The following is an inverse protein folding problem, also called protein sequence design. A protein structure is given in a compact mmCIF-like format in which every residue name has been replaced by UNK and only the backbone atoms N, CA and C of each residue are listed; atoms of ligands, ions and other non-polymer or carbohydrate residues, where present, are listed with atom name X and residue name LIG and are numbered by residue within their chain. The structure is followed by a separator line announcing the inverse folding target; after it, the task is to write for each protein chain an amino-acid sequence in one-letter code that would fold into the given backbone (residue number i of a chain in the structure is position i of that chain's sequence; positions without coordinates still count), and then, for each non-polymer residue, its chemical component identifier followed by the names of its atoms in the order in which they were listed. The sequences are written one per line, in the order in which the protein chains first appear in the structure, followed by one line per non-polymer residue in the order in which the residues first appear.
data_IF_229665177803
#
_entry.id   IF_229665177803
#
_cell.length_a   1.000
_cell.length_b   1.000
_cell.length_c   1.000
_cell.angle_alpha   90.00
_cell.angle_beta   90.00
_cell.angle_gamma   90.00
#
_symmetry.space_group_name_H-M   'P 1'
#
loop_
_entity.id
_entity.type
_entity.pdbx_description
1 polymer ?
#
# COMPACT_ATOMS: atom_id res chain seq x y z
N UNK A 1 13.14 37.67 9.77
CA UNK A 1 13.16 36.05 9.82
C UNK A 1 14.32 35.72 9.75
N UNK A 2 15.33 35.55 10.93
CA UNK A 2 17.12 35.29 10.66
C UNK A 2 16.82 33.52 10.10
N UNK A 3 16.66 33.12 9.33
CA UNK A 3 16.44 31.68 9.04
C UNK A 3 18.27 30.99 9.24
N UNK A 4 19.15 31.38 9.33
CA UNK A 4 20.12 31.23 9.50
C UNK A 4 20.99 31.11 10.61
N UNK A 5 20.51 31.46 11.47
CA UNK A 5 20.18 31.76 13.22
C UNK A 5 19.35 31.82 13.99
N UNK A 6 18.36 30.61 14.00
CA UNK A 6 17.44 30.49 14.54
C UNK A 6 17.54 30.15 16.27
N UNK A 7 16.72 30.44 17.11
CA UNK A 7 16.63 30.36 18.64
C UNK A 7 16.73 29.26 18.92
N UNK A 8 17.39 28.54 20.06
CA UNK A 8 17.66 27.21 20.18
C UNK A 8 17.03 27.10 21.61
N UNK A 9 16.56 25.89 22.04
CA UNK A 9 15.90 25.85 23.63
C UNK A 9 17.01 23.98 23.56
N UNK A 10 16.89 24.36 24.85
CA UNK A 10 17.37 22.55 25.34
C UNK A 10 16.43 22.19 26.27
N UNK A 11 15.19 21.06 26.01
CA UNK A 11 14.59 20.57 27.03
C UNK A 11 15.12 18.81 27.29
N UNK A 12 15.02 18.24 27.98
CA UNK A 12 15.59 16.72 28.60
C UNK A 12 17.14 16.87 27.73
N UNK A 13 18.14 17.34 27.45
CA UNK A 13 19.59 17.40 27.25
C UNK A 13 19.08 17.63 25.36
N UNK A 14 17.94 17.52 24.58
CA UNK A 14 17.85 17.94 23.22
C UNK A 14 17.70 19.06 22.95
N UNK A 15 18.34 19.62 21.96
CA UNK A 15 18.09 20.80 21.41
C UNK A 15 17.27 20.84 20.40
N UNK A 16 16.47 21.64 20.70
CA UNK A 16 15.24 22.35 19.74
C UNK A 16 15.89 23.53 18.81
N UNK A 17 14.66 23.85 17.71
CA UNK A 17 14.63 25.05 17.55
C UNK A 17 13.14 25.42 17.62
N UNK A 18 13.25 27.08 18.58
CA UNK A 18 11.94 27.65 18.30
C UNK A 18 11.74 28.46 17.04
N UNK A 19 10.20 27.94 17.27
CA UNK A 19 9.54 29.03 16.14
C UNK A 19 8.77 29.96 16.78
N UNK A 20 8.83 30.80 16.06
CA UNK A 20 8.05 31.98 16.40
C UNK A 20 6.75 31.40 15.88
N UNK A 21 5.80 30.90 17.25
CA UNK A 21 4.18 30.95 17.03
C UNK A 21 3.72 32.11 17.33
N UNK A 22 2.60 32.83 17.18
CA UNK A 22 1.33 33.70 17.68
C UNK A 22 1.12 33.03 18.72
N UNK A 23 1.01 33.11 19.58
CA UNK A 23 0.03 32.65 20.90
C UNK A 23 -1.61 32.89 21.00
N UNK A 24 -1.72 31.85 20.04
CA UNK A 24 -3.75 32.14 20.06
C UNK A 24 -3.63 31.10 21.36
N UNK A 25 -3.94 32.02 22.55
CA UNK A 25 -4.75 31.49 23.71
C UNK A 25 -5.60 30.19 23.63
N UNK A 26 -5.66 28.88 23.32
CA UNK A 26 -6.19 28.05 23.24
C UNK A 26 -6.87 27.38 24.36
N UNK A 27 -7.43 28.14 25.53
CA UNK A 27 -8.35 27.47 27.15
C UNK A 27 -7.97 26.04 26.87
N UNK A 28 -7.08 25.58 27.46
CA UNK A 28 -7.02 23.92 27.86
C UNK A 28 -8.55 23.44 28.39
N UNK A 29 -9.51 22.84 27.36
CA UNK A 29 -10.34 21.93 27.83
C UNK A 29 -10.00 20.85 28.75
N UNK A 30 -10.13 20.65 29.59
CA UNK A 30 -9.21 19.31 30.33
C UNK A 30 -10.21 17.95 29.55
N UNK A 31 -10.21 17.76 28.64
CA UNK A 31 -11.22 15.80 28.22
C UNK A 31 -10.04 15.53 26.95
N UNK A 32 -10.13 13.95 27.38
CA UNK A 32 -9.98 12.96 26.55
C UNK A 32 -7.99 12.06 27.05
N UNK A 33 -8.32 11.83 28.34
CA UNK A 33 -7.10 11.35 28.53
C UNK A 33 -7.19 9.67 28.37
N UNK A 34 -8.65 9.87 27.64
CA UNK A 34 -8.91 8.35 27.20
C UNK A 34 -8.50 8.17 25.87
N UNK A 35 -8.03 8.92 24.78
CA UNK A 35 -7.70 8.68 23.35
C UNK A 35 -6.77 7.77 23.23
N UNK A 36 -5.80 7.53 23.65
CA UNK A 36 -4.26 6.54 23.47
C UNK A 36 -4.01 6.03 24.22
N UNK A 37 -4.33 5.07 24.82
CA UNK A 37 -4.59 3.76 25.38
C UNK A 37 -5.03 2.65 24.82
N UNK A 38 -5.41 2.86 23.39
CA UNK A 38 -5.31 1.53 22.28
C UNK A 38 -3.65 1.45 22.21
N UNK A 39 -3.46 -0.16 22.60
CA UNK A 39 -2.65 -1.03 21.82
C UNK A 39 -3.32 -1.04 20.83
N UNK A 40 -2.28 -0.23 19.35
CA UNK A 40 -3.58 -0.49 18.24
C UNK A 40 -2.67 -1.79 17.59
N UNK A 41 -2.70 -3.17 18.27
CA UNK A 41 -2.91 -4.18 17.36
C UNK A 41 -2.78 -3.57 15.84
N UNK A 42 -2.13 -3.90 15.23
CA UNK A 42 -1.98 -4.03 13.87
C UNK A 42 -3.21 -5.26 13.43
N UNK A 43 -4.22 -4.90 13.49
CA UNK A 43 -5.55 -5.95 13.22
C UNK A 43 -5.04 -5.55 11.47
N UNK A 44 -3.93 -6.30 10.90
CA UNK A 44 -4.13 -6.42 9.56
C UNK A 44 -5.48 -6.79 8.58
N UNK A 45 -6.06 -5.56 8.85
CA UNK A 45 -7.10 -5.46 8.10
C UNK A 45 -6.83 -6.74 6.30
N UNK A 46 -7.99 -7.98 6.34
CA UNK A 46 -7.03 -8.94 5.89
C UNK A 46 -7.79 -7.87 4.42
N UNK A 47 -6.55 -7.85 3.29
CA UNK A 47 -7.31 -7.77 2.17
C UNK A 47 -7.67 -8.68 1.66
N UNK A 48 -8.66 -8.23 1.32
CA UNK A 48 -9.78 -8.92 0.25
C UNK A 48 -9.53 -9.82 -0.74
N UNK A 49 -9.23 -10.99 -0.08
CA UNK A 49 -8.66 -12.07 -0.12
C UNK A 49 -8.58 -12.48 -1.93
N UNK A 50 -7.35 -12.26 -3.06
CA UNK A 50 -8.13 -12.59 -4.66
C UNK A 50 -8.33 -14.16 -4.22
N UNK A 51 -9.27 -14.92 -4.90
CA UNK A 51 -9.52 -16.00 -4.70
C UNK A 51 -8.41 -16.63 -5.83
N UNK A 52 -7.65 -17.38 -5.13
CA UNK A 52 -6.68 -18.33 -6.26
C UNK A 52 -7.35 -19.45 -6.39
N UNK A 53 -7.58 -20.05 -8.02
CA UNK A 53 -8.73 -21.23 -8.52
C UNK A 53 -6.84 -21.97 -8.95
N UNK A 54 -7.50 -23.56 -8.44
CA UNK A 54 -6.52 -24.39 -8.96
C UNK A 54 -7.48 -24.57 -10.15
N UNK A 55 -6.14 -24.83 -11.58
CA UNK A 55 -6.30 -25.48 -12.88
C UNK A 55 -5.71 -26.50 -12.98
N UNK A 56 -5.90 -27.33 -14.21
CA UNK A 56 -4.90 -28.31 -14.47
C UNK A 56 -3.54 -28.10 -14.85
N UNK A 57 -3.65 -26.78 -15.18
CA UNK A 57 -2.16 -26.34 -15.78
C UNK A 57 -1.39 -25.43 -14.41
N UNK A 58 -1.79 -25.07 -13.52
CA UNK A 58 -1.21 -24.34 -12.43
C UNK A 58 -2.70 -23.62 -11.45
N UNK A 59 -2.16 -22.70 -10.82
CA UNK A 59 -3.10 -22.12 -10.09
C UNK A 59 -3.61 -20.31 -11.08
N UNK A 60 -4.81 -19.87 -10.86
CA UNK A 60 -4.86 -19.07 -11.72
C UNK A 60 -5.80 -17.82 -10.23
N UNK A 61 -5.25 -16.64 -10.34
CA UNK A 61 -5.99 -15.33 -9.64
C UNK A 61 -6.49 -14.32 -11.01
N UNK A 62 -8.00 -14.39 -10.53
CA UNK A 62 -8.69 -12.92 -11.36
C UNK A 62 -9.06 -11.98 -10.70
N UNK A 63 -8.46 -10.82 -11.20
CA UNK A 63 -8.72 -9.18 -10.44
C UNK A 63 -9.26 -8.27 -11.40
N UNK A 64 -10.37 -7.90 -10.40
CA UNK A 64 -11.22 -6.88 -11.38
C UNK A 64 -10.61 -5.73 -11.06
N UNK A 65 -10.43 -5.45 -12.76
CA UNK A 65 -9.84 -3.60 -13.20
C UNK A 65 -10.96 -3.08 -13.81
N UNK A 66 -11.47 -1.71 -13.60
CA UNK A 66 -11.99 -0.46 -14.90
C UNK A 66 -11.22 -0.71 -15.70
N UNK A 67 -11.62 -1.10 -17.31
CA UNK A 67 -11.37 -1.28 -18.30
C UNK A 67 -10.07 0.11 -19.01
N UNK A 68 -10.30 1.31 -18.56
CA UNK A 68 -9.58 2.64 -18.79
C UNK A 68 -8.25 2.01 -17.93
N UNK A 69 -8.21 1.54 -17.35
CA UNK A 69 -6.45 1.39 -16.29
C UNK A 69 -6.08 -0.01 -16.96
N UNK A 70 -6.54 -0.52 -17.80
CA UNK A 70 -5.82 -1.78 -18.45
C UNK A 70 -4.70 -1.28 -19.84
N UNK A 71 -4.82 -0.12 -20.30
CA UNK A 71 -3.59 0.45 -21.14
C UNK A 71 -2.14 1.16 -20.23
N UNK A 72 -2.64 1.21 -18.77
CA UNK A 72 -1.20 0.98 -17.80
C UNK A 72 -1.00 0.13 -17.50
N UNK A 73 -1.77 -0.99 -16.91
CA UNK A 73 -0.82 -2.04 -17.07
C UNK A 73 -0.02 -3.19 -18.32
N UNK A 74 -0.63 -2.57 -19.37
CA UNK A 74 0.07 -3.16 -20.45
C UNK A 74 0.96 -1.96 -20.81
N UNK A 75 1.19 -0.97 -20.16
CA UNK A 75 1.97 -0.06 -20.82
C UNK A 75 2.50 0.21 -22.33
N UNK A 76 3.36 1.26 -22.95
CA UNK A 76 3.63 1.36 -23.87
C UNK A 76 4.08 0.31 -24.43
N UNK A 77 3.53 0.41 -25.72
CA UNK A 77 3.63 -1.54 -26.65
C UNK A 77 3.81 -2.65 -26.07
N UNK A 78 2.91 -2.43 -24.88
CA UNK A 78 3.35 -3.83 -23.80
C UNK A 78 4.21 -3.86 -22.76
N UNK A 79 5.29 -2.66 -23.11
CA UNK A 79 6.37 -3.23 -22.21
C UNK A 79 6.22 -3.22 -20.70
N UNK A 80 5.13 -2.38 -20.36
CA UNK A 80 4.77 -2.83 -18.62
C UNK A 80 4.54 -4.24 -18.35
N UNK A 81 3.20 -4.87 -19.40
CA UNK A 81 3.25 -6.31 -19.21
C UNK A 81 4.00 -7.12 -18.97
N UNK A 82 4.82 -7.07 -19.73
CA UNK A 82 5.98 -8.13 -20.22
C UNK A 82 6.85 -8.03 -18.94
N UNK A 83 7.16 -6.60 -18.62
CA UNK A 83 8.49 -6.70 -17.17
C UNK A 83 7.70 -7.34 -16.06
N UNK A 84 6.36 -7.21 -15.56
CA UNK A 84 5.69 -8.18 -15.44
C UNK A 84 5.45 -9.54 -15.19
N UNK A 85 5.31 -9.96 -16.32
CA UNK A 85 5.57 -11.59 -16.38
C UNK A 85 7.07 -12.05 -16.45
N UNK A 86 7.73 -11.12 -17.08
CA UNK A 86 9.45 -11.92 -16.97
C UNK A 86 9.77 -11.70 -15.27
N UNK A 87 9.55 -10.66 -14.33
CA UNK A 87 9.70 -10.56 -13.30
C UNK A 87 8.76 -11.19 -12.47
N UNK A 88 8.24 -11.96 -12.42
CA UNK A 88 7.01 -12.57 -11.72
C UNK A 88 7.15 -14.18 -11.88
N UNK A 89 7.08 -14.15 -13.18
CA UNK A 89 7.15 -15.38 -13.90
C UNK A 89 5.66 -15.97 -14.32
N UNK A 90 4.68 -15.30 -14.33
CA UNK A 90 3.49 -15.67 -14.52
C UNK A 90 3.43 -14.73 -16.16
N UNK A 91 1.99 -15.28 -16.38
CA UNK A 91 0.95 -15.23 -17.47
C UNK A 91 -0.03 -13.82 -17.35
N UNK A 92 0.03 -12.58 -18.07
CA UNK A 92 -1.21 -11.67 -17.64
C UNK A 92 -2.09 -12.02 -18.70
N UNK A 93 -3.43 -12.22 -18.79
CA UNK A 93 -4.18 -11.92 -19.74
C UNK A 93 -5.30 -10.97 -19.81
N UNK A 94 -5.41 -10.01 -20.77
CA UNK A 94 -6.07 -8.44 -20.24
C UNK A 94 -7.00 -9.03 -21.55
N UNK A 95 -8.27 -8.40 -21.40
CA UNK A 95 -9.35 -8.60 -22.50
C UNK A 95 -9.43 -6.99 -23.04
N UNK A 96 -9.96 -7.23 -24.08
CA UNK A 96 -9.86 -6.46 -25.28
C UNK A 96 -10.66 -4.82 -24.73
N UNK A 97 -10.09 -4.19 -25.26
CA UNK A 97 -10.92 -2.40 -25.15
C UNK A 97 -11.78 -3.00 -26.02
N UNK A 98 -13.19 -3.11 -25.35
CA UNK A 98 -14.67 -2.66 -25.17
C UNK A 98 -15.47 -4.26 -25.09
N UNK A 99 -14.69 -4.99 -24.27
CA UNK A 99 -15.20 -6.17 -23.59
C UNK A 99 -15.19 -6.33 -22.17
N UNK A 100 -16.53 -6.43 -21.29
CA UNK A 100 -16.04 -6.72 -20.05
C UNK A 100 -15.70 -7.47 -19.70
N UNK A 101 -14.41 -7.96 -18.97
CA UNK A 101 -13.62 -9.12 -18.68
C UNK A 101 -12.88 -8.55 -17.24
N UNK A 102 -12.12 -9.78 -16.49
CA UNK A 102 -11.73 -10.19 -15.76
C UNK A 102 -10.04 -10.04 -16.05
N UNK A 103 -8.70 -9.22 -15.28
CA UNK A 103 -7.59 -9.72 -15.62
C UNK A 103 -7.14 -10.70 -15.25
N UNK A 104 -7.01 -12.02 -15.92
CA UNK A 104 -6.60 -13.19 -15.46
C UNK A 104 -5.18 -13.83 -15.49
N UNK A 105 -4.57 -14.02 -14.07
CA UNK A 105 -3.27 -14.37 -14.05
C UNK A 105 -3.12 -15.86 -13.81
N UNK A 106 -2.39 -16.47 -14.54
CA UNK A 106 -1.97 -18.00 -14.19
C UNK A 106 -0.52 -17.64 -13.33
N UNK A 107 -1.06 -18.01 -11.81
CA UNK A 107 0.41 -18.65 -10.96
C UNK A 107 1.18 -20.18 -10.64
N UNK A 108 2.41 -19.93 -11.32
CA UNK A 108 2.71 -21.42 -11.82
C UNK A 108 3.38 -22.19 -10.58
N UNK A 109 3.93 -20.86 -9.10
CA UNK A 109 4.07 -21.42 -7.91
C UNK A 109 3.18 -20.79 -7.31
N UNK A 110 2.39 -21.43 -6.41
CA UNK A 110 1.71 -20.79 -4.81
C UNK A 110 2.46 -21.81 -4.10
N UNK A 111 3.18 -21.64 -3.75
CA UNK A 111 3.88 -22.18 -2.29
C UNK A 111 3.58 -21.86 -1.50
N UNK A 112 2.60 -23.08 -0.84
CA UNK A 112 1.61 -23.04 0.15
C UNK A 112 1.80 -23.66 1.46
N UNK A 113 3.00 -22.74 1.83
CA UNK A 113 3.36 -23.35 2.55
C UNK A 113 4.89 -22.37 3.50
N UNK A 114 4.40 -21.46 3.96
CA UNK A 114 5.32 -20.69 5.04
C UNK A 114 4.39 -19.89 6.18
N UNK A 115 3.32 -20.63 6.25
CA UNK A 115 2.37 -20.51 7.65
C UNK A 115 2.79 -21.45 8.58
N UNK A 116 3.41 -22.24 8.45
CA UNK A 116 4.09 -22.99 10.07
C UNK A 116 5.92 -23.02 9.79
N UNK A 117 5.64 -21.85 10.55
CA UNK A 117 6.74 -22.13 11.81
C UNK A 117 6.27 -21.12 12.66
N UNK A 118 6.27 -21.96 13.84
CA UNK A 118 5.97 -20.80 15.37
C UNK A 118 7.72 -20.61 15.60
#
# INVERSE_FOLDING_TARGET
MEVLRPQLIRIGGRIYRKNPIQEQTYQHEEEDEDFYQGFVECAEEPCDGYEVVQTEQGFQCTVKAPSLLYKHIVGKRGDTRKKLEVETKTSISIPKLGQEGEIVNPLSYASQGELENF
#
